data_IF_020406262065
#
_entry.id   IF_020406262065
#
_cell.length_a   1.000
_cell.length_b   1.000
_cell.length_c   1.000
_cell.angle_alpha   90.00
_cell.angle_beta   90.00
_cell.angle_gamma   90.00
#
_symmetry.space_group_name_H-M   'P 1'
#
loop_
_entity.id
_entity.type
_entity.pdbx_description
1 polymer ?
#
# COMPACT_ATOMS: atom_id res chain seq x y z
N UNK A 1 54.49 -13.77 -53.24
CA UNK A 1 53.52 -14.18 -51.49
C UNK A 1 53.82 -12.73 -50.85
N UNK A 2 54.59 -11.77 -51.00
CA UNK A 2 54.81 -10.72 -50.21
C UNK A 2 53.53 -9.75 -50.78
N UNK A 3 52.88 -9.78 -51.77
CA UNK A 3 52.36 -8.34 -52.21
C UNK A 3 50.70 -8.89 -51.73
N UNK A 4 50.27 -10.66 -51.41
CA UNK A 4 49.49 -11.26 -50.57
C UNK A 4 49.18 -10.65 -49.32
N UNK A 5 50.49 -10.70 -48.24
CA UNK A 5 50.79 -10.95 -47.01
C UNK A 5 50.32 -9.00 -46.63
N UNK A 6 51.00 -8.57 -47.41
CA UNK A 6 50.74 -6.84 -47.38
C UNK A 6 49.22 -6.72 -47.37
N UNK A 7 48.50 -7.05 -48.49
CA UNK A 7 47.10 -7.02 -48.38
C UNK A 7 46.69 -7.40 -47.48
N UNK A 8 46.64 -8.45 -46.85
CA UNK A 8 45.83 -8.93 -45.66
C UNK A 8 46.40 -8.10 -44.40
N UNK A 9 47.21 -7.87 -44.19
CA UNK A 9 47.97 -7.03 -43.28
C UNK A 9 46.78 -5.42 -43.06
N UNK A 10 46.79 -4.89 -44.07
CA UNK A 10 45.95 -3.88 -44.69
C UNK A 10 44.40 -3.86 -44.30
N UNK A 11 44.09 -5.18 -44.64
CA UNK A 11 42.21 -5.45 -44.08
C UNK A 11 42.55 -5.75 -43.15
N UNK A 12 43.34 -6.54 -41.72
CA UNK A 12 43.13 -6.68 -40.65
C UNK A 12 43.41 -5.49 -39.61
N UNK A 13 44.10 -4.46 -40.52
CA UNK A 13 44.11 -2.91 -39.62
C UNK A 13 42.56 -2.30 -39.62
N UNK A 14 42.26 -2.40 -41.34
CA UNK A 14 40.89 -2.02 -41.61
C UNK A 14 39.80 -2.62 -40.65
N UNK A 15 39.88 -3.81 -40.56
CA UNK A 15 38.93 -4.90 -39.85
C UNK A 15 38.89 -4.01 -37.84
N UNK A 16 40.03 -3.80 -37.55
CA UNK A 16 40.37 -3.36 -36.25
C UNK A 16 39.62 -1.92 -35.82
N UNK A 17 39.82 -1.01 -37.16
CA UNK A 17 38.80 0.24 -37.03
C UNK A 17 37.59 0.25 -37.29
N UNK A 18 37.56 -0.19 -38.08
CA UNK A 18 35.81 -0.72 -38.47
C UNK A 18 35.25 -1.74 -36.82
N UNK A 19 35.87 -2.30 -36.00
CA UNK A 19 35.48 -2.94 -34.80
C UNK A 19 35.25 -1.93 -33.97
N UNK A 20 36.27 -0.90 -33.76
CA UNK A 20 36.20 0.43 -32.84
C UNK A 20 35.23 1.65 -33.37
N UNK A 21 34.39 1.59 -34.58
CA UNK A 21 33.34 2.49 -34.89
C UNK A 21 32.35 2.00 -34.66
N UNK A 22 32.32 0.56 -34.86
CA UNK A 22 30.91 -0.02 -34.17
C UNK A 22 30.59 0.02 -32.89
N UNK A 23 32.11 -0.12 -31.99
CA UNK A 23 31.70 -0.16 -30.55
C UNK A 23 30.78 1.34 -29.87
N UNK A 24 31.32 2.40 -30.35
CA UNK A 24 30.72 3.61 -30.65
C UNK A 24 29.52 4.26 -30.88
N UNK A 25 28.65 3.03 -31.17
CA UNK A 25 27.22 3.58 -31.50
C UNK A 25 26.45 2.45 -30.60
N UNK A 26 26.64 2.14 -29.85
CA UNK A 26 26.10 1.42 -28.12
C UNK A 26 25.67 2.50 -27.84
N UNK A 27 24.27 3.36 -28.10
CA UNK A 27 23.82 3.85 -26.85
C UNK A 27 22.66 3.17 -25.90
N UNK A 28 23.08 2.41 -24.67
CA UNK A 28 22.21 2.01 -23.84
C UNK A 28 20.96 3.11 -23.02
N UNK A 29 19.76 3.37 -23.80
CA UNK A 29 18.78 3.45 -23.17
C UNK A 29 18.16 2.83 -22.40
N UNK A 30 18.63 3.39 -20.85
CA UNK A 30 17.86 2.75 -20.06
C UNK A 30 16.23 3.17 -19.70
N UNK A 31 15.79 2.10 -19.46
CA UNK A 31 14.27 2.14 -19.64
C UNK A 31 14.26 3.26 -18.12
N UNK A 32 13.27 4.16 -18.40
CA UNK A 32 12.75 5.16 -17.29
C UNK A 32 11.18 4.85 -16.41
N UNK A 33 11.74 4.09 -15.77
CA UNK A 33 10.19 3.66 -14.82
C UNK A 33 9.83 5.10 -14.36
N UNK A 34 8.30 5.39 -14.74
CA UNK A 34 7.64 6.40 -14.32
C UNK A 34 7.95 5.80 -12.97
N UNK A 35 8.36 6.33 -11.66
CA UNK A 35 7.97 6.10 -10.07
C UNK A 35 6.98 7.36 -10.32
N UNK A 36 5.60 6.83 -9.82
CA UNK A 36 4.77 7.25 -9.05
C UNK A 36 5.47 7.79 -7.89
N UNK A 37 5.43 9.46 -7.88
CA UNK A 37 6.31 9.72 -6.72
C UNK A 37 5.31 10.24 -5.59
N UNK A 38 4.80 9.29 -4.99
CA UNK A 38 4.26 8.49 -4.18
C UNK A 38 4.64 9.30 -3.08
N UNK A 39 4.70 10.58 -2.69
CA UNK A 39 5.52 11.43 -1.21
C UNK A 39 5.17 9.91 -0.26
N UNK A 40 6.21 9.46 -0.23
CA UNK A 40 5.57 8.33 0.87
C UNK A 40 5.39 9.16 2.37
N UNK A 41 4.21 9.46 2.67
CA UNK A 41 3.96 9.33 3.86
C UNK A 41 4.36 8.55 4.84
N UNK A 42 5.39 9.45 5.99
CA UNK A 42 5.90 8.43 6.94
C UNK A 42 5.42 7.27 7.58
N UNK A 43 4.38 7.90 7.64
CA UNK A 43 3.06 6.99 8.18
C UNK A 43 1.82 7.31 6.97
N UNK A 44 0.92 6.14 7.46
CA UNK A 44 0.23 5.46 6.28
C UNK A 44 -0.73 6.54 7.61
N UNK A 45 -1.75 7.58 7.07
CA UNK A 45 -2.74 8.12 7.82
C UNK A 45 -4.09 6.81 7.87
N UNK A 46 -4.41 6.08 8.77
CA UNK A 46 -4.85 4.56 8.74
C UNK A 46 -6.55 5.70 9.24
N UNK A 47 -7.62 5.78 8.55
CA UNK A 47 -8.95 5.45 9.05
C UNK A 47 -9.39 4.63 10.20
N UNK A 48 -9.26 4.66 11.83
CA UNK A 48 -9.40 3.80 12.37
C UNK A 48 -10.36 3.18 12.28
N UNK A 49 -12.28 4.11 12.70
CA UNK A 49 -13.53 3.65 12.46
C UNK A 49 -13.44 2.50 10.78
N UNK A 50 -12.98 3.10 9.36
CA UNK A 50 -13.20 2.05 8.57
C UNK A 50 -12.27 1.00 8.55
N UNK A 51 -11.07 0.92 9.65
CA UNK A 51 -10.36 -0.12 9.58
C UNK A 51 -11.29 -1.26 10.27
N UNK A 52 -11.89 -0.81 11.48
CA UNK A 52 -12.42 -1.75 12.09
C UNK A 52 -13.49 -2.77 11.71
N UNK A 53 -14.51 -1.55 10.91
CA UNK A 53 -15.17 -1.60 10.06
C UNK A 53 -15.21 -3.28 9.14
N UNK A 54 -13.97 -3.03 8.18
CA UNK A 54 -13.52 -3.76 7.10
C UNK A 54 -13.32 -5.07 7.83
N UNK A 55 -12.67 -4.81 9.16
CA UNK A 55 -12.26 -5.91 9.91
C UNK A 55 -13.24 -7.15 10.35
N UNK A 56 -13.77 -6.31 11.27
CA UNK A 56 -15.53 -7.15 11.43
C UNK A 56 -16.31 -7.52 10.53
N UNK A 57 -16.49 -7.07 9.09
CA UNK A 57 -17.01 -7.47 8.05
C UNK A 57 -16.28 -8.53 7.22
N UNK A 58 -15.21 -8.86 7.44
CA UNK A 58 -14.75 -10.31 7.51
C UNK A 58 -14.70 -11.30 8.42
N UNK A 59 -15.49 -11.07 9.73
CA UNK A 59 -15.47 -12.04 10.89
C UNK A 59 -14.70 -11.72 11.84
N UNK A 60 -13.31 -11.11 11.53
CA UNK A 60 -12.39 -10.40 12.83
C UNK A 60 -13.20 -9.47 13.89
N UNK A 61 -13.91 -10.07 14.95
CA UNK A 61 -14.44 -9.04 15.77
C UNK A 61 -13.77 -8.77 17.20
N UNK A 62 -13.77 -8.07 17.42
CA UNK A 62 -13.59 -8.08 19.30
C UNK A 62 -14.43 -6.72 19.74
N UNK A 63 -14.58 -7.37 21.31
CA UNK A 63 -15.32 -6.22 22.20
C UNK A 63 -15.03 -4.62 22.00
N UNK A 64 -13.55 -4.54 22.19
CA UNK A 64 -13.07 -2.82 21.61
C UNK A 64 -13.54 -2.70 20.22
N UNK A 65 -13.59 -3.47 19.27
CA UNK A 65 -13.68 -2.51 18.27
C UNK A 65 -15.27 -2.29 18.07
N UNK A 66 -16.18 -3.06 18.27
CA UNK A 66 -17.61 -2.91 19.00
C UNK A 66 -17.78 -1.43 19.49
N UNK A 67 -17.07 -1.61 20.42
CA UNK A 67 -17.09 -0.54 21.69
C UNK A 67 -16.67 0.90 20.88
N UNK A 68 -15.73 1.08 20.07
CA UNK A 68 -15.18 1.76 19.49
C UNK A 68 -15.64 2.65 18.67
N UNK A 69 -16.75 1.64 17.77
CA UNK A 69 -17.29 2.02 16.38
C UNK A 69 -18.85 2.59 17.11
N UNK A 70 -19.59 2.16 18.36
CA UNK A 70 -20.89 2.52 19.09
C UNK A 70 -20.17 3.68 19.35
N UNK A 71 -19.07 4.06 20.12
CA UNK A 71 -18.70 5.94 20.44
C UNK A 71 -18.24 6.19 19.47
N UNK A 72 -17.64 5.83 19.10
CA UNK A 72 -17.17 6.97 17.21
C UNK A 72 -18.40 7.53 16.88
N UNK A 73 -19.61 6.71 16.67
CA UNK A 73 -20.23 7.22 15.39
C UNK A 73 -21.27 8.08 17.04
N UNK A 74 -21.45 7.56 17.84
CA UNK A 74 -22.29 8.65 18.80
C UNK A 74 -21.94 9.63 18.82
N UNK A 75 -20.56 10.34 18.87
CA UNK A 75 -19.67 11.39 18.96
C UNK A 75 -19.67 12.11 17.50
N UNK A 76 -19.76 11.18 16.70
CA UNK A 76 -19.91 11.89 15.25
C UNK A 76 -21.29 12.34 14.89
N UNK A 77 -22.20 12.15 15.73
CA UNK A 77 -24.00 12.28 15.90
C UNK A 77 -24.56 11.32 14.98
N UNK A 78 -23.83 10.48 14.61
CA UNK A 78 -24.26 9.29 13.80
C UNK A 78 -25.10 8.10 14.30
N UNK A 79 -26.30 8.52 14.91
CA UNK A 79 -27.22 7.71 16.33
C UNK A 79 -27.32 6.44 15.81
N UNK A 80 -27.82 6.07 14.29
CA UNK A 80 -28.10 5.39 13.51
C UNK A 80 -27.38 4.16 13.75
N UNK A 81 -25.94 4.23 13.38
CA UNK A 81 -24.84 3.48 12.94
C UNK A 81 -24.17 3.70 14.32
N UNK A 82 -24.17 4.29 15.65
CA UNK A 82 -23.53 4.10 16.60
C UNK A 82 -24.90 2.94 17.52
N UNK A 83 -25.90 3.04 17.20
CA UNK A 83 -27.21 2.57 17.64
C UNK A 83 -26.76 0.78 17.12
N UNK A 84 -26.75 0.63 15.87
CA UNK A 84 -26.24 -0.58 15.45
C UNK A 84 -24.85 -1.25 15.63
N UNK A 85 -23.89 -0.51 16.44
CA UNK A 85 -22.69 -1.55 16.88
C UNK A 85 -23.42 -2.31 18.39
N UNK A 86 -23.50 -0.66 18.69
CA UNK A 86 -23.76 -1.08 20.59
C UNK A 86 -25.27 -1.88 20.59
N UNK A 87 -26.03 -2.43 19.15
CA UNK A 87 -27.11 -3.39 18.91
C UNK A 87 -26.48 -4.54 19.78
N UNK A 88 -25.33 -4.99 18.30
CA UNK A 88 -24.34 -5.83 18.24
C UNK A 88 -23.48 -6.00 19.30
N UNK A 89 -22.70 -5.48 19.86
CA UNK A 89 -22.10 -5.40 21.20
C UNK A 89 -22.63 -6.20 22.21
N UNK A 90 -24.16 -5.27 22.94
CA UNK A 90 -24.84 -5.76 24.14
C UNK A 90 -25.27 -7.31 23.67
N UNK A 91 -25.37 -7.81 22.37
CA UNK A 91 -26.32 -8.99 22.03
C UNK A 91 -24.85 -10.23 22.15
N UNK A 92 -23.70 -9.38 22.22
CA UNK A 92 -22.58 -10.20 21.83
C UNK A 92 -22.01 -10.79 23.02
N UNK A 93 -21.95 -9.85 24.22
CA UNK A 93 -20.98 -9.85 25.38
C UNK A 93 -21.80 -9.40 26.39
N UNK A 94 -21.31 -9.87 27.47
CA UNK A 94 -22.21 -9.76 29.27
C UNK A 94 -21.83 -8.04 29.29
N UNK A 95 -22.51 -7.38 29.89
CA UNK A 95 -22.29 -6.24 30.79
C UNK A 95 -21.34 -5.69 31.40
N UNK A 96 -20.94 -6.87 31.91
CA UNK A 96 -19.47 -7.09 33.11
C UNK A 96 -18.04 -6.93 32.11
N UNK A 97 -18.28 -6.75 30.67
CA UNK A 97 -16.99 -7.26 30.04
C UNK A 97 -17.23 -5.77 29.32
N UNK A 98 -18.20 -5.04 28.96
CA UNK A 98 -18.46 -3.90 28.65
C UNK A 98 -17.94 -2.34 29.10
N UNK A 99 -17.53 -1.73 29.05
CA UNK A 99 -17.30 -0.04 29.10
C UNK A 99 -18.82 0.30 30.10
N UNK A 100 -18.02 1.13 31.01
CA UNK A 100 -19.51 2.27 31.81
C UNK A 100 -19.60 3.33 30.56
N UNK A 101 -18.79 3.38 29.94
CA UNK A 101 -19.17 4.84 28.84
C UNK A 101 -19.99 3.90 27.85
N UNK A 102 -19.39 3.17 27.14
CA UNK A 102 -20.44 2.68 26.32
C UNK A 102 -22.29 1.91 26.68
N UNK A 103 -22.32 1.72 27.54
CA UNK A 103 -23.48 1.32 28.95
C UNK A 103 -24.19 2.63 29.20
N UNK A 104 -24.04 4.11 29.08
CA UNK A 104 -23.84 5.03 29.52
C UNK A 104 -24.40 5.42 27.97
N UNK A 105 -23.98 5.63 27.00
CA UNK A 105 -24.18 6.17 26.04
C UNK A 105 -25.33 5.46 25.50
N UNK A 106 -25.23 4.00 25.40
CA UNK A 106 -26.19 2.94 24.66
C UNK A 106 -27.78 3.29 24.95
N UNK A 107 -27.55 3.53 26.11
CA UNK A 107 -29.11 4.12 27.04
C UNK A 107 -29.79 5.32 27.09
N UNK A 108 -28.74 6.39 25.88
CA UNK A 108 -29.41 7.49 25.61
C UNK A 108 -30.10 7.13 24.08
N UNK A 109 -29.91 6.14 23.43
CA UNK A 109 -29.86 6.09 21.96
C UNK A 109 -30.92 5.42 22.14
#
# INVERSE_FOLDING_TARGET
>A
MEKIETTLRSNLSAFFFLTFILLGICNANSQTVFYDSVCKQKYALIDVHKTYERVIDKGYDSIEMFEYLGNYYYESKDFEKSKLYFDILFKKYKLSQISPKSIALYKTL
#
